data_IF_094740001567
#
_entry.id   IF_094740001567
#
_cell.length_a   1.000
_cell.length_b   1.000
_cell.length_c   1.000
_cell.angle_alpha   90.00
_cell.angle_beta   90.00
_cell.angle_gamma   90.00
#
_symmetry.space_group_name_H-M   'P 1'
#
loop_
_entity.id
_entity.type
_entity.pdbx_description
1 polymer ?
#
# COMPACT_ATOMS: atom_id res chain seq x y z
N UNK A 1 -0.59 -33.53 -1.13
CA UNK A 1 -1.02 -32.63 -0.21
C UNK A 1 -0.84 -31.16 -0.61
N UNK A 2 -1.66 -30.50 -0.99
CA UNK A 2 -1.61 -29.10 -0.99
C UNK A 2 -0.96 -28.43 0.44
N UNK A 3 -0.28 -27.46 0.39
CA UNK A 3 0.04 -27.00 1.65
C UNK A 3 -0.83 -25.45 1.64
N UNK A 4 -1.71 -25.04 2.47
CA UNK A 4 -2.10 -24.09 2.36
C UNK A 4 -1.33 -23.14 3.68
N UNK A 5 -1.08 -21.96 3.37
CA UNK A 5 -2.09 -20.93 2.46
C UNK A 5 -1.38 -20.75 0.82
N UNK A 6 -2.00 -21.00 0.15
CA UNK A 6 -1.59 -20.78 -1.42
C UNK A 6 -1.87 -19.33 -1.78
N UNK A 7 -0.86 -19.00 -3.15
CA UNK A 7 -1.18 -17.37 -3.59
C UNK A 7 -2.33 -17.79 -4.70
N UNK A 8 -3.08 -16.77 -4.36
CA UNK A 8 -4.24 -16.62 -5.87
C UNK A 8 -4.02 -15.39 -6.15
N UNK A 9 -3.72 -15.22 -7.28
CA UNK A 9 -3.94 -13.70 -8.40
C UNK A 9 -3.27 -12.94 -6.85
N UNK A 10 -1.76 -12.95 -6.48
CA UNK A 10 -1.38 -12.29 -5.29
C UNK A 10 -2.03 -12.18 -4.07
N UNK A 11 -3.24 -12.65 -4.08
CA UNK A 11 -4.04 -12.19 -2.77
C UNK A 11 -3.45 -14.17 -2.33
N UNK A 12 -3.39 -13.89 -0.49
CA UNK A 12 -3.04 -15.15 -0.14
C UNK A 12 -4.44 -15.73 0.31
N UNK A 13 -4.31 -17.19 -0.18
CA UNK A 13 -5.99 -17.94 0.07
C UNK A 13 -5.70 -18.84 0.88
N UNK A 14 -6.39 -18.76 2.16
CA UNK A 14 -6.28 -20.01 3.40
C UNK A 14 -7.86 -19.99 3.03
N UNK A 15 -8.40 -21.79 3.74
CA UNK A 15 -9.40 -22.03 4.15
C UNK A 15 -9.55 -21.54 5.71
N UNK A 16 -8.46 -20.69 6.29
CA UNK A 16 -8.78 -20.51 7.75
C UNK A 16 -8.62 -18.63 7.82
N UNK A 17 -8.62 -17.92 8.59
CA UNK A 17 -8.40 -16.55 9.19
C UNK A 17 -6.89 -16.21 8.34
N UNK A 18 -6.23 -15.18 7.76
CA UNK A 18 -5.57 -14.84 7.36
C UNK A 18 -4.60 -14.56 8.58
N UNK A 19 -3.27 -14.11 9.45
CA UNK A 19 -2.73 -13.61 9.80
C UNK A 19 -1.91 -12.53 9.80
N UNK A 20 -1.59 -11.60 10.19
CA UNK A 20 -1.25 -10.04 9.92
C UNK A 20 0.17 -10.76 9.11
N UNK A 21 1.04 -11.82 9.78
CA UNK A 21 2.42 -11.76 8.55
C UNK A 21 1.31 -11.92 6.95
N UNK A 22 0.41 -12.68 6.63
CA UNK A 22 -0.15 -12.82 5.41
C UNK A 22 -0.13 -11.56 4.55
N UNK A 23 0.05 -10.98 4.98
CA UNK A 23 -0.24 -9.09 4.43
C UNK A 23 0.88 -8.70 4.25
N UNK A 24 1.84 -8.70 4.78
CA UNK A 24 3.31 -8.21 4.72
C UNK A 24 3.63 -8.30 3.28
N UNK A 25 3.17 -8.88 1.90
CA UNK A 25 3.45 -8.57 0.83
C UNK A 25 3.14 -7.45 0.46
N UNK A 26 1.86 -7.44 0.88
CA UNK A 26 0.77 -6.08 0.34
C UNK A 26 1.28 -5.03 0.51
N UNK A 27 1.66 -4.77 1.77
CA UNK A 27 2.29 -3.49 2.64
C UNK A 27 3.39 -3.47 1.63
N UNK A 28 4.25 -4.23 1.51
CA UNK A 28 5.47 -3.96 0.56
C UNK A 28 5.26 -3.97 -0.73
N UNK A 29 4.19 -4.44 -1.59
CA UNK A 29 3.84 -3.95 -2.94
C UNK A 29 3.43 -2.41 -3.35
N UNK A 30 2.84 -1.83 -1.57
CA UNK A 30 2.06 -0.71 -1.97
C UNK A 30 3.23 0.06 -1.76
N UNK A 31 3.98 0.09 -1.14
CA UNK A 31 5.37 0.93 -0.60
C UNK A 31 6.31 0.54 -1.43
N UNK A 32 6.63 -0.47 -2.62
CA UNK A 32 7.61 -0.48 -3.72
C UNK A 32 6.64 0.50 -5.19
N UNK A 33 5.24 -0.31 -5.57
CA UNK A 33 4.78 1.34 -6.60
C UNK A 33 4.62 2.59 -5.92
N UNK A 34 4.67 3.01 -4.68
CA UNK A 34 4.57 4.38 -4.27
C UNK A 34 6.29 5.31 -4.46
N UNK A 35 6.38 4.11 -4.26
CA UNK A 35 8.57 4.78 -4.38
C UNK A 35 9.27 4.70 -5.76
N UNK A 36 8.32 4.08 -6.59
CA UNK A 36 8.87 3.82 -7.89
C UNK A 36 8.25 5.65 -8.50
N UNK A 37 6.77 5.73 -8.31
CA UNK A 37 6.68 7.35 -8.49
C UNK A 37 7.36 8.07 -7.38
N UNK A 38 8.68 9.20 -8.28
CA UNK A 38 9.22 9.81 -7.09
C UNK A 38 8.41 11.22 -6.35
N UNK A 39 8.24 10.67 -5.41
CA UNK A 39 6.67 11.40 -4.69
C UNK A 39 7.85 12.81 -4.37
N UNK A 40 9.22 13.08 -4.32
CA UNK A 40 9.35 14.76 -4.33
C UNK A 40 9.77 15.42 -5.42
N UNK A 41 9.35 14.66 -6.65
CA UNK A 41 9.23 15.69 -8.09
C UNK A 41 7.54 15.98 -8.51
N UNK A 42 6.58 15.47 -7.35
CA UNK A 42 5.13 15.08 -8.18
C UNK A 42 4.75 16.62 -7.21
N UNK A 43 3.56 17.40 -7.88
CA UNK A 43 2.86 18.48 -7.01
C UNK A 43 1.91 18.02 -5.98
N UNK A 44 1.36 18.34 -4.75
CA UNK A 44 0.72 17.92 -4.42
C UNK A 44 -0.68 17.58 -4.67
N UNK A 45 -1.11 18.16 -5.62
CA UNK A 45 -2.34 17.18 -6.73
C UNK A 45 -2.14 15.95 -7.19
N UNK A 46 -0.78 16.24 -7.87
CA UNK A 46 -0.44 14.57 -8.76
C UNK A 46 -0.34 13.46 -7.30
N UNK A 47 0.46 13.83 -6.27
CA UNK A 47 0.59 12.79 -5.16
C UNK A 47 -0.49 12.32 -4.91
N UNK A 48 -1.87 13.23 -4.67
CA UNK A 48 -3.45 13.01 -4.04
C UNK A 48 -4.07 12.22 -5.35
N UNK A 49 -4.10 12.32 -6.82
CA UNK A 49 -4.25 11.58 -7.63
C UNK A 49 -3.08 10.03 -8.06
N UNK A 50 -2.10 9.83 -7.49
CA UNK A 50 -1.58 9.03 -7.44
C UNK A 50 -2.21 8.17 -5.87
N UNK A 51 -2.18 8.47 -5.03
CA UNK A 51 -2.25 8.08 -4.12
C UNK A 51 -3.73 7.05 -4.21
N UNK A 52 -4.78 8.09 -4.94
CA UNK A 52 -6.29 7.52 -5.41
C UNK A 52 -5.72 6.17 -6.22
N UNK A 53 -5.49 6.74 -6.93
CA UNK A 53 -5.28 5.24 -8.07
C UNK A 53 -4.36 4.18 -7.65
N UNK A 54 -3.76 4.42 -6.53
CA UNK A 54 -3.25 3.09 -5.99
C UNK A 54 -3.92 2.38 -4.51
N UNK A 55 -4.69 3.39 -4.46
CA UNK A 55 -5.65 3.27 -3.10
C UNK A 55 -6.92 1.98 -4.15
N UNK A 56 -7.55 2.24 -5.04
CA UNK A 56 -7.95 2.12 -5.88
C UNK A 56 -8.20 0.63 -6.24
N UNK A 57 -7.32 0.37 -6.80
CA UNK A 57 -6.82 -0.50 -7.79
C UNK A 57 -6.03 -1.85 -6.48
N UNK A 58 -6.03 -1.45 -5.95
CA UNK A 58 -4.76 -2.49 -4.65
C UNK A 58 -5.34 -2.91 -2.88
N UNK A 59 -5.56 -1.81 -2.19
CA UNK A 59 -6.57 -2.90 -1.27
C UNK A 59 -7.73 -3.01 -1.48
N UNK A 60 -8.94 -2.41 -2.70
CA UNK A 60 -10.41 -2.41 -2.89
C UNK A 60 -10.32 -3.92 -3.37
N UNK A 61 -9.34 -5.01 -4.35
CA UNK A 61 -9.27 -6.30 -4.51
C UNK A 61 -9.36 -7.59 -3.35
N UNK A 62 -8.33 -6.52 -2.58
CA UNK A 62 -8.03 -7.13 -1.02
C UNK A 62 -9.13 -7.43 -0.36
N UNK A 63 -10.14 -5.74 -0.44
CA UNK A 63 -11.09 -6.16 0.65
C UNK A 63 -12.28 -6.79 0.27
N UNK A 64 -12.57 -7.06 -0.91
CA UNK A 64 -13.49 -7.54 -1.61
C UNK A 64 -13.31 -8.73 -1.30
N UNK A 65 -12.58 -9.64 -1.36
CA UNK A 65 -12.00 -10.97 -0.54
C UNK A 65 -11.79 -11.40 0.76
N UNK A 66 -11.54 -10.36 1.78
CA UNK A 66 -11.18 -10.75 3.31
C UNK A 66 -11.59 -9.45 3.77
N UNK A 67 -11.73 -9.48 4.97
CA UNK A 67 -12.12 -8.11 6.12
C UNK A 67 -10.27 -7.97 6.51
N UNK A 68 -9.81 -7.15 6.36
CA UNK A 68 -8.10 -6.13 6.52
C UNK A 68 -8.46 -6.31 8.14
N UNK A 69 -7.44 -6.83 8.79
CA UNK A 69 -7.56 -6.48 10.24
C UNK A 69 -6.67 -4.68 10.16
N UNK A 70 -7.35 -4.58 11.40
CA UNK A 70 -7.29 -2.86 11.59
C UNK A 70 -5.54 -2.34 11.95
N UNK A 71 -4.68 -3.23 12.24
CA UNK A 71 -3.35 -3.04 12.20
C UNK A 71 -3.07 -3.05 10.81
N UNK A 72 -3.05 -3.74 9.88
CA UNK A 72 -2.81 -3.85 8.14
C UNK A 72 -3.51 -2.44 7.73
N UNK A 73 -4.67 -1.95 8.32
CA UNK A 73 -5.08 -0.98 7.97
C UNK A 73 -4.14 0.59 8.02
N UNK A 74 -3.80 0.56 9.12
CA UNK A 74 -2.98 1.62 10.05
C UNK A 74 -1.60 1.56 9.28
N UNK A 75 -1.15 0.20 8.97
CA UNK A 75 0.39 0.33 8.65
C UNK A 75 0.36 0.94 7.26
N UNK A 76 -0.50 0.77 5.80
CA UNK A 76 -0.86 1.00 4.91
C UNK A 76 -1.62 2.59 5.13
N UNK A 77 -1.72 3.11 5.87
CA UNK A 77 -2.39 4.31 5.84
C UNK A 77 -0.85 5.23 6.49
N UNK A 78 0.09 4.53 7.05
CA UNK A 78 1.23 4.80 7.54
C UNK A 78 2.52 5.40 6.07
N UNK A 79 2.14 4.29 4.75
CA UNK A 79 2.81 4.54 4.17
C UNK A 79 2.31 5.57 3.21
N UNK A 80 0.92 5.49 2.74
CA UNK A 80 0.48 6.67 2.45
C UNK A 80 0.94 8.03 2.72
N UNK A 81 0.76 8.45 4.31
CA UNK A 81 1.29 9.38 4.87
C UNK A 81 2.74 9.62 4.34
N UNK A 82 3.04 8.81 4.43
CA UNK A 82 4.63 9.19 4.00
C UNK A 82 4.91 9.03 3.38
N UNK A 83 4.59 8.70 2.11
CA UNK A 83 4.70 9.34 0.14
C UNK A 83 4.22 11.04 0.25
N UNK A 84 3.07 10.53 0.86
CA UNK A 84 2.21 12.26 1.26
C UNK A 84 3.10 13.43 1.22
N UNK A 85 4.10 13.16 2.49
CA UNK A 85 4.55 13.94 3.43
C UNK A 85 6.10 14.29 2.13
N UNK A 86 6.25 13.24 1.14
CA UNK A 86 7.92 13.39 1.04
C UNK A 86 7.84 14.51 -0.24
N UNK A 87 6.75 14.47 -0.82
CA UNK A 87 7.17 16.20 -1.66
C UNK A 87 6.83 17.58 -1.05
N UNK A 88 7.29 17.28 0.22
CA UNK A 88 7.21 18.26 0.85
C UNK A 88 8.97 19.11 1.28
N UNK A 89 9.62 17.92 1.11
CA UNK A 89 11.18 18.08 0.96
C UNK A 89 11.69 19.01 -0.42
N UNK A 90 11.28 19.32 -0.98
CA UNK A 90 11.81 20.67 -1.79
C UNK A 90 12.24 21.79 -0.49
N UNK A 91 13.20 21.36 -0.77
CA UNK A 91 14.59 22.13 0.15
C UNK A 91 13.86 24.00 0.11
N UNK A 92 13.98 24.29 1.04
CA UNK A 92 14.00 25.98 0.87
C UNK A 92 14.98 26.43 0.85
N UNK A 93 15.75 26.35 -0.40
CA UNK A 93 17.01 27.14 -0.79
C UNK A 93 16.87 28.57 -0.19
N UNK A 94 16.93 29.24 0.79
CA UNK A 94 16.74 30.42 1.21
C UNK A 94 17.96 31.21 0.70
N UNK A 95 17.96 31.67 -0.53
CA UNK A 95 19.05 32.55 -0.66
C UNK A 95 18.28 33.73 -2.07
#
# INVERSE_FOLDING_TARGET
MGSFPIRYLGVPVSPSWLHIADWIPLEEKLGKRLDVWQGGSLSIAGRTTLINLSLTSTPIYHMSMYLLPKTVIKNMDKIIRRFFRQGGSLKKNIT
#
